data_IF_650113718059
#
_entry.id   IF_650113718059
#
_cell.length_a   1.000
_cell.length_b   1.000
_cell.length_c   1.000
_cell.angle_alpha   90.00
_cell.angle_beta   90.00
_cell.angle_gamma   90.00
#
_symmetry.space_group_name_H-M   'P 1'
#
loop_
_entity.id
_entity.type
_entity.pdbx_description
1 polymer ?
#
# COMPACT_ATOMS: atom_id res chain seq x y z
N UNK A 1 16.09 -2.83 -7.91
CA UNK A 1 14.77 -3.24 -6.73
C UNK A 1 15.05 -2.64 -5.71
N UNK A 2 13.91 -2.19 -4.86
CA UNK A 2 13.92 -1.65 -3.02
C UNK A 2 12.59 -2.65 -3.07
N UNK A 3 12.88 -3.32 -1.88
CA UNK A 3 11.55 -3.78 -1.58
C UNK A 3 11.56 -3.63 -0.12
N UNK A 4 10.36 -3.81 0.65
CA UNK A 4 10.11 -3.63 1.99
C UNK A 4 9.20 -4.31 2.46
N UNK A 5 8.88 -5.40 3.13
CA UNK A 5 7.92 -6.43 3.55
C UNK A 5 7.75 -6.49 5.08
N UNK A 6 6.41 -6.20 5.49
CA UNK A 6 6.30 -5.97 7.23
C UNK A 6 5.24 -6.93 7.25
N UNK A 7 5.24 -7.83 7.89
CA UNK A 7 3.88 -8.31 7.83
C UNK A 7 3.45 -9.12 9.60
N UNK A 8 2.59 -9.00 10.03
CA UNK A 8 1.93 -9.34 11.65
C UNK A 8 2.81 -8.24 12.41
N UNK A 9 2.90 -7.32 12.02
CA UNK A 9 3.89 -6.34 13.10
C UNK A 9 2.79 -5.29 13.16
N UNK A 10 1.32 -4.79 13.36
CA UNK A 10 0.32 -4.17 14.01
C UNK A 10 1.11 -2.65 12.82
N UNK A 11 1.59 -2.86 11.82
CA UNK A 11 1.62 -1.67 11.30
C UNK A 11 0.71 -0.52 10.81
N UNK A 12 0.41 0.38 11.12
CA UNK A 12 -0.93 1.03 10.75
C UNK A 12 -0.73 2.35 9.95
N UNK A 13 0.56 2.66 10.06
CA UNK A 13 0.95 4.38 9.72
C UNK A 13 1.93 4.45 8.59
N UNK A 14 1.68 4.07 7.60
CA UNK A 14 2.62 4.37 6.45
C UNK A 14 2.94 5.85 5.69
N UNK A 15 2.99 6.78 6.45
CA UNK A 15 3.41 8.32 6.43
C UNK A 15 4.63 8.17 6.00
N UNK A 16 5.59 7.46 6.71
CA UNK A 16 6.99 7.39 7.15
C UNK A 16 7.42 6.81 5.31
N UNK A 17 6.97 6.52 4.67
CA UNK A 17 6.93 5.75 3.12
C UNK A 17 6.85 6.94 2.30
N UNK A 18 6.31 8.19 2.18
CA UNK A 18 5.94 8.63 1.28
C UNK A 18 7.28 9.65 1.04
N UNK A 19 8.57 9.94 1.34
CA UNK A 19 9.28 10.25 1.01
C UNK A 19 10.28 9.28 0.11
N UNK A 20 9.56 8.06 -0.06
CA UNK A 20 11.05 6.44 -0.76
C UNK A 20 10.75 6.64 -1.75
N UNK A 21 10.59 7.33 -2.78
CA UNK A 21 10.63 7.54 -4.07
C UNK A 21 11.35 6.80 -4.99
N UNK A 22 12.12 6.06 -3.99
CA UNK A 22 12.80 4.67 -4.71
C UNK A 22 12.38 3.51 -4.35
N UNK A 23 11.39 3.66 -3.82
CA UNK A 23 10.54 2.03 -3.85
C UNK A 23 9.78 1.66 -4.57
N UNK A 24 10.02 0.16 -5.21
CA UNK A 24 9.37 -0.58 -6.49
C UNK A 24 8.29 -1.25 -5.72
N UNK A 25 8.76 -2.24 -4.29
CA UNK A 25 7.38 -3.41 -4.05
C UNK A 25 7.57 -3.25 -2.80
N UNK A 26 5.78 -3.22 -2.06
CA UNK A 26 6.04 -3.34 -0.71
C UNK A 26 5.10 -4.50 0.06
N UNK A 27 5.34 -5.43 0.92
CA UNK A 27 4.28 -5.78 1.42
C UNK A 27 3.93 -5.34 2.70
N UNK A 28 2.63 -5.29 3.02
CA UNK A 28 2.25 -4.56 4.35
C UNK A 28 0.75 -6.31 4.78
N UNK A 29 0.77 -7.26 4.33
CA UNK A 29 -0.37 -8.18 4.10
C UNK A 29 -0.44 -8.62 5.38
N UNK A 30 -1.26 -8.86 6.33
CA UNK A 30 -1.76 -9.26 7.84
C UNK A 30 -1.01 -8.07 8.51
N UNK A 31 -1.92 -6.71 8.64
CA UNK A 31 -1.37 -5.71 9.63
C UNK A 31 -2.61 -4.94 9.87
N UNK A 32 -2.60 -3.66 10.14
CA UNK A 32 -3.45 -3.18 10.64
C UNK A 32 -3.49 -1.42 9.47
N UNK A 33 -3.03 -1.39 8.47
CA UNK A 33 -2.86 -0.30 7.99
C UNK A 33 -4.58 0.25 7.33
N UNK A 34 -4.68 1.42 7.36
CA UNK A 34 -6.22 1.40 7.13
C UNK A 34 -6.38 2.55 6.25
N UNK A 35 -5.61 3.25 5.43
CA UNK A 35 -4.94 4.59 4.64
C UNK A 35 -3.46 3.94 3.57
N UNK A 36 -3.74 4.24 2.42
CA UNK A 36 -2.98 4.35 1.71
C UNK A 36 -2.23 5.23 0.72
N UNK A 37 -3.02 6.79 1.27
CA UNK A 37 -3.00 7.75 0.93
C UNK A 37 -1.42 7.98 0.65
N UNK A 38 -0.22 7.72 1.61
CA UNK A 38 0.85 7.62 1.40
C UNK A 38 1.99 7.18 0.47
N UNK A 39 1.14 6.38 -0.15
CA UNK A 39 1.60 4.96 -1.23
C UNK A 39 1.47 6.01 -2.38
N UNK A 40 0.39 6.93 -2.41
CA UNK A 40 0.08 7.24 -3.97
C UNK A 40 1.24 8.34 -4.56
N UNK A 41 1.98 9.09 -3.82
CA UNK A 41 3.38 9.82 -4.06
C UNK A 41 4.29 8.91 -4.45
N UNK A 42 4.50 7.40 -4.22
CA UNK A 42 5.57 6.67 -4.59
C UNK A 42 5.50 6.96 -6.10
N UNK A 43 6.50 7.59 -6.87
CA UNK A 43 6.70 6.95 -8.37
C UNK A 43 7.28 5.98 -8.65
N UNK A 44 7.98 5.41 -8.33
CA UNK A 44 8.31 4.34 -8.65
C UNK A 44 7.72 2.58 -8.35
N UNK A 45 6.51 2.80 -7.26
CA UNK A 45 5.88 1.87 -6.96
C UNK A 45 5.31 1.52 -8.26
N UNK A 46 5.75 -0.30 -7.96
CA UNK A 46 5.13 -1.34 -9.13
C UNK A 46 4.18 -2.36 -7.97
N UNK A 47 4.20 -3.15 -7.08
CA UNK A 47 3.46 -3.90 -6.73
C UNK A 47 3.54 -3.10 -4.76
N UNK A 48 2.14 -3.35 -4.37
CA UNK A 48 1.93 -3.43 -3.03
C UNK A 48 0.80 -4.68 -2.84
N UNK A 49 1.49 -5.11 -1.32
CA UNK A 49 0.75 -6.56 -1.35
C UNK A 49 0.18 -5.76 0.15
N UNK A 50 -1.54 -5.43 0.00
CA UNK A 50 -2.24 -5.05 1.74
C UNK A 50 -3.41 -6.25 1.90
N UNK A 51 -3.16 -7.71 1.24
CA UNK A 51 -4.03 -8.23 1.93
C UNK A 51 -3.96 -8.50 3.46
N UNK A 52 -5.41 -8.75 3.67
CA UNK A 52 -5.72 -8.76 5.30
C UNK A 52 -5.67 -7.35 6.00
N UNK A 53 -5.52 -6.32 5.49
CA UNK A 53 -5.62 -5.28 6.29
C UNK A 53 -7.12 -4.26 6.73
N UNK A 54 -7.30 -4.21 7.49
CA UNK A 54 -8.76 -3.74 7.59
C UNK A 54 -8.78 -1.74 6.75
N UNK A 55 -8.80 -2.10 5.70
CA UNK A 55 -8.68 -1.04 4.72
C UNK A 55 -10.24 -0.06 5.02
N UNK A 56 -10.01 0.99 5.32
CA UNK A 56 -11.45 1.93 5.06
C UNK A 56 -12.27 2.13 3.93
N UNK A 57 -13.35 2.77 4.44
CA UNK A 57 -14.27 2.69 2.35
C UNK A 57 -13.64 3.85 2.18
N UNK A 58 -13.10 4.78 2.24
CA UNK A 58 -12.68 5.85 1.62
C UNK A 58 -11.45 5.36 0.85
N UNK A 59 -10.43 4.08 1.49
CA UNK A 59 -9.26 3.73 1.15
C UNK A 59 -9.60 2.67 -0.13
N UNK A 60 -10.82 1.86 -0.02
CA UNK A 60 -11.28 1.22 -0.80
C UNK A 60 -11.92 1.96 -2.30
N UNK A 61 -12.69 2.62 -2.28
CA UNK A 61 -13.19 3.51 -2.72
C UNK A 61 -12.59 4.34 -3.78
N UNK A 62 -11.33 5.06 -3.39
CA UNK A 62 -10.74 6.00 -3.87
C UNK A 62 -8.57 5.74 -4.34
N UNK A 63 -8.34 5.42 -2.84
CA UNK A 63 -7.11 5.20 -3.13
C UNK A 63 -6.58 3.93 -3.91
N UNK A 64 -7.12 2.79 -3.38
CA UNK A 64 -6.89 1.68 -4.16
C UNK A 64 -6.79 1.82 -5.72
N UNK A 65 -8.14 2.60 -6.63
CA UNK A 65 -8.09 2.78 -7.54
C UNK A 65 -7.24 3.62 -8.51
N UNK A 66 -6.67 4.67 -7.64
CA UNK A 66 -5.86 5.68 -7.72
C UNK A 66 -4.89 5.06 -7.87
N UNK A 67 -4.27 4.06 -7.26
CA UNK A 67 -3.00 3.23 -7.01
C UNK A 67 -3.09 2.46 -8.51
N UNK A 68 -4.19 1.63 -9.02
CA UNK A 68 -4.38 0.45 -9.74
C UNK A 68 -4.20 1.44 -11.22
N UNK A 69 -5.05 2.44 -11.23
CA UNK A 69 -4.82 3.61 -12.18
C UNK A 69 -3.13 4.17 -13.01
N UNK A 70 -2.32 3.99 -11.59
CA UNK A 70 -0.96 4.06 -11.99
C UNK A 70 -0.14 3.19 -12.76
N UNK A 71 -0.82 1.76 -12.55
CA UNK A 71 0.06 0.80 -13.37
C UNK A 71 0.54 -0.22 -12.10
N UNK A 72 -0.10 -0.01 -10.82
CA UNK A 72 0.64 -0.29 -9.74
C UNK A 72 -0.35 -1.57 -9.86
N UNK A 73 0.50 -2.62 -9.34
CA UNK A 73 -0.23 -4.42 -8.80
C UNK A 73 -0.97 -4.09 -7.40
N UNK A 74 -1.72 -4.46 -7.24
CA UNK A 74 -2.46 -4.18 -5.72
C UNK A 74 -3.22 -5.17 -5.60
N UNK A 75 -2.08 -5.79 -4.39
CA UNK A 75 -2.81 -7.35 -3.91
C UNK A 75 -3.64 -6.99 -2.33
N UNK A 76 -5.01 -7.24 -2.80
CA UNK A 76 -5.91 -6.90 -1.33
C UNK A 76 -6.72 -7.94 -1.76
N UNK A 77 -7.41 -8.13 -0.24
CA UNK A 77 -8.78 -9.02 -0.11
C UNK A 77 -9.85 -8.89 -0.63
N UNK A 78 -10.27 -7.19 -1.22
CA UNK A 78 -11.83 -6.75 -1.67
C UNK A 78 -11.80 -7.19 -3.23
N UNK A 79 -12.86 -7.12 -3.66
CA UNK A 79 -13.37 -7.17 -4.37
C UNK A 79 -13.84 -6.07 -5.26
#
# INVERSE_FOLDING_TARGET
MRFLSISDSKVSDLSPLGGLTNLTSLGFGINHVFDLLPLVGLINLREVNVQSNPLNPKTIAVELPLLEAKGVDVIHSYQ
#
